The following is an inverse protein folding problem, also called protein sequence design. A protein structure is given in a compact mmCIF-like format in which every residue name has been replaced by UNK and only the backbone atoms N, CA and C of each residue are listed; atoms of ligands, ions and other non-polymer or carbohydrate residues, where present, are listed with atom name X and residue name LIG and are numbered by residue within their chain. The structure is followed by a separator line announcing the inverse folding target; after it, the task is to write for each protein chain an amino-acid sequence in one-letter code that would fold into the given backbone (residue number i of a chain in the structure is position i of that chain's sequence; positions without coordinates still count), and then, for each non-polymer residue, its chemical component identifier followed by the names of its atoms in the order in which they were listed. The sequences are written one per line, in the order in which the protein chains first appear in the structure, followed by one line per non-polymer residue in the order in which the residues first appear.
data_IF_878563654950
#
_entry.id   IF_878563654950
#
_cell.length_a   1.000
_cell.length_b   1.000
_cell.length_c   1.000
_cell.angle_alpha   90.00
_cell.angle_beta   90.00
_cell.angle_gamma   90.00
#
_symmetry.space_group_name_H-M   'P 1'
#
loop_
_entity.id
_entity.type
_entity.pdbx_description
1 polymer ?
#
# COMPACT_ATOMS: atom_id res chain seq x y z
N UNK A 1 32.03 21.43 34.09
CA UNK A 1 32.24 20.36 33.42
C UNK A 1 30.89 20.64 32.39
N UNK A 2 31.40 20.04 31.11
CA UNK A 2 30.15 19.78 29.63
C UNK A 2 29.28 19.39 30.66
N UNK A 3 27.67 19.68 30.27
CA UNK A 3 26.83 19.37 30.52
C UNK A 3 26.19 17.79 30.23
N UNK A 4 26.46 17.00 30.78
CA UNK A 4 26.37 15.54 29.83
C UNK A 4 25.19 15.04 29.38
N UNK A 5 24.09 15.78 30.14
CA UNK A 5 22.76 15.76 29.32
C UNK A 5 22.24 16.89 28.46
N UNK A 6 22.78 17.96 27.93
CA UNK A 6 22.83 18.36 27.09
C UNK A 6 24.01 17.80 25.37
N UNK A 7 24.96 16.89 26.15
CA UNK A 7 25.63 16.06 25.11
C UNK A 7 24.92 14.73 24.44
N UNK A 8 24.28 14.67 25.65
CA UNK A 8 23.39 13.24 25.35
C UNK A 8 21.78 13.40 24.14
N UNK A 9 20.82 14.71 24.76
CA UNK A 9 20.51 15.34 23.97
C UNK A 9 20.93 15.66 22.34
N UNK A 10 21.83 15.98 22.75
CA UNK A 10 22.72 17.03 21.22
C UNK A 10 22.74 15.91 20.72
N UNK A 11 23.46 14.50 21.09
CA UNK A 11 23.64 13.47 20.18
C UNK A 11 22.77 12.58 19.20
N UNK A 12 21.22 12.53 20.48
CA UNK A 12 20.40 11.75 20.36
C UNK A 12 19.44 12.40 18.88
N UNK A 13 19.63 13.59 19.03
CA UNK A 13 19.02 14.71 17.91
C UNK A 13 19.72 14.50 16.94
N UNK A 14 21.02 14.13 16.73
CA UNK A 14 21.74 14.28 15.46
C UNK A 14 21.77 12.93 15.27
N UNK A 15 21.35 11.87 15.42
CA UNK A 15 21.41 10.67 15.24
C UNK A 15 19.86 10.37 14.80
N UNK A 16 18.88 10.96 15.10
CA UNK A 16 17.75 10.68 14.57
C UNK A 16 17.62 11.51 13.48
N UNK A 17 18.31 12.67 13.33
CA UNK A 17 18.25 13.87 12.10
C UNK A 17 19.17 12.94 11.00
N UNK A 18 20.23 12.89 11.21
CA UNK A 18 21.12 13.13 10.12
C UNK A 18 21.59 11.22 10.13
N UNK A 19 21.05 10.49 10.77
CA UNK A 19 20.96 9.18 10.57
C UNK A 19 22.80 8.40 11.29
N UNK A 20 22.62 7.13 11.81
CA UNK A 20 23.61 6.50 12.43
C UNK A 20 24.48 5.87 11.02
N UNK A 21 25.90 6.09 11.10
CA UNK A 21 27.15 5.37 10.19
C UNK A 21 27.41 3.89 10.44
N UNK A 22 27.63 3.23 9.69
CA UNK A 22 28.36 1.95 10.75
C UNK A 22 29.38 1.57 9.81
N UNK A 23 30.71 1.28 10.74
CA UNK A 23 32.05 1.13 10.13
C UNK A 23 32.35 -0.48 10.22
N UNK A 24 32.29 -1.07 9.86
CA UNK A 24 31.80 -2.76 9.88
C UNK A 24 33.28 -3.12 8.91
N UNK A 25 33.72 -2.47 8.38
CA UNK A 25 34.81 -2.87 7.16
C UNK A 25 34.32 -4.03 6.01
N UNK A 26 32.99 -4.19 5.71
CA UNK A 26 32.26 -4.33 4.62
C UNK A 26 31.65 -3.54 4.21
N UNK A 27 31.75 -2.97 2.92
CA UNK A 27 31.11 -2.21 2.57
C UNK A 27 30.08 -2.54 1.84
N UNK A 28 28.73 -3.27 1.67
CA UNK A 28 28.14 -4.04 1.80
C UNK A 28 26.90 -3.71 2.61
N UNK A 29 27.80 -4.28 3.46
CA UNK A 29 26.97 -3.98 5.01
C UNK A 29 26.97 -2.56 5.72
N UNK A 30 27.98 -1.43 5.49
CA UNK A 30 28.06 -0.34 5.57
C UNK A 30 26.99 0.62 5.01
N UNK A 31 27.02 0.33 3.50
CA UNK A 31 26.18 1.00 2.71
C UNK A 31 24.54 0.40 3.57
N UNK A 32 24.62 -0.83 3.60
CA UNK A 32 22.86 -0.60 3.89
C UNK A 32 22.52 -0.75 5.37
N UNK A 33 23.61 0.05 6.53
CA UNK A 33 23.29 0.06 7.33
C UNK A 33 23.20 1.65 7.72
N UNK A 34 24.09 2.45 7.17
CA UNK A 34 24.20 3.93 7.02
C UNK A 34 23.16 4.49 5.83
N UNK A 35 21.75 4.22 6.37
CA UNK A 35 21.07 4.91 5.37
C UNK A 35 20.51 6.52 5.46
N UNK A 36 21.07 7.36 6.68
CA UNK A 36 20.97 8.66 6.60
C UNK A 36 19.87 8.29 8.06
N UNK A 37 18.68 9.86 8.26
CA UNK A 37 18.25 9.67 9.63
C UNK A 37 16.74 10.53 8.61
N UNK A 38 16.02 11.36 9.71
CA UNK A 38 15.00 12.17 8.84
C UNK A 38 15.34 13.07 7.90
N UNK A 39 16.63 13.73 7.61
CA UNK A 39 16.86 14.41 6.89
C UNK A 39 17.43 13.90 5.35
N UNK A 40 17.31 12.47 5.46
CA UNK A 40 17.84 11.72 4.07
C UNK A 40 16.11 11.48 3.56
N UNK A 41 15.20 11.47 4.41
CA UNK A 41 13.28 11.06 3.82
C UNK A 41 12.88 12.17 3.04
N UNK A 42 13.54 13.43 3.72
CA UNK A 42 12.97 14.44 2.68
C UNK A 42 11.87 14.56 1.56
N UNK A 43 13.09 14.36 1.00
CA UNK A 43 12.54 13.94 -0.51
C UNK A 43 11.02 12.92 -0.53
N UNK A 44 11.48 12.10 0.01
CA UNK A 44 10.28 10.75 0.13
C UNK A 44 8.77 11.42 0.77
N UNK A 45 8.95 12.57 1.57
CA UNK A 45 8.09 13.47 2.62
C UNK A 45 7.38 14.51 1.22
N UNK A 46 8.22 14.75 0.47
CA UNK A 46 7.54 16.01 -0.34
C UNK A 46 7.05 14.82 -1.40
N UNK A 47 7.50 14.07 -1.71
CA UNK A 47 6.62 13.28 -2.62
C UNK A 47 5.41 13.18 -2.04
N UNK A 48 5.35 12.22 -0.81
CA UNK A 48 4.25 11.59 -0.42
C UNK A 48 3.29 12.89 -0.33
N UNK A 49 3.37 14.04 0.26
CA UNK A 49 2.69 15.45 0.61
C UNK A 49 2.13 15.78 -0.69
N UNK A 50 2.61 15.79 -2.01
CA UNK A 50 1.91 16.21 -3.61
C UNK A 50 1.79 14.91 -3.92
N UNK A 51 1.48 13.74 -3.48
CA UNK A 51 0.40 12.68 -4.10
C UNK A 51 -0.74 12.41 -2.94
N UNK A 52 -0.62 13.05 -1.97
CA UNK A 52 -2.21 12.70 -1.16
C UNK A 52 -2.48 14.13 -1.51
N UNK A 53 -2.08 15.46 -1.91
CA UNK A 53 -3.13 16.19 -2.37
C UNK A 53 -3.53 16.41 -3.56
N UNK A 54 -2.92 15.45 -4.53
CA UNK A 54 -3.31 15.03 -6.31
C UNK A 54 -4.79 14.08 -5.35
N UNK A 55 -4.38 12.63 -4.51
CA UNK A 55 -5.01 11.83 -4.56
C UNK A 55 -6.34 12.71 -3.67
N UNK A 56 -6.63 13.21 -2.71
CA UNK A 56 -7.67 14.17 -2.17
C UNK A 56 -8.48 15.02 -2.98
N UNK A 57 -7.87 15.78 -4.45
CA UNK A 57 -8.99 16.37 -5.44
C UNK A 57 -9.24 15.19 -6.17
N UNK A 58 -8.44 14.45 -6.36
CA UNK A 58 -9.35 13.60 -7.70
C UNK A 58 -10.17 12.66 -6.79
N UNK A 59 -10.36 12.49 -5.14
CA UNK A 59 -11.51 11.87 -4.49
C UNK A 59 -12.49 12.81 -3.90
N UNK A 60 -12.06 14.05 -4.27
CA UNK A 60 -13.45 16.02 -3.87
C UNK A 60 -13.74 15.86 -4.80
N UNK A 61 -13.09 15.66 -6.08
CA UNK A 61 -13.86 15.45 -7.59
C UNK A 61 -14.70 14.64 -8.59
N UNK A 62 -14.72 13.55 -7.55
CA UNK A 62 -15.65 12.15 -7.88
C UNK A 62 -14.72 11.36 -8.80
N UNK A 63 -13.95 11.59 -9.34
CA UNK A 63 -13.25 10.53 -10.41
C UNK A 63 -13.28 9.66 -10.14
N UNK A 64 -12.03 9.28 -8.88
CA UNK A 64 -12.41 7.96 -8.19
C UNK A 64 -13.44 7.15 -8.76
N UNK A 65 -14.69 7.66 -7.66
CA UNK A 65 -16.27 7.29 -7.41
C UNK A 65 -16.35 6.97 -8.44
N UNK A 66 -16.54 7.62 -9.84
CA UNK A 66 -17.00 6.98 -11.49
C UNK A 66 -15.96 6.17 -11.78
N UNK A 67 -14.97 5.88 -11.43
CA UNK A 67 -13.82 4.47 -11.72
C UNK A 67 -14.77 3.71 -11.46
N UNK A 68 -14.70 3.80 -9.89
CA UNK A 68 -15.35 2.48 -9.67
C UNK A 68 -16.81 2.29 -9.75
N UNK A 69 -17.63 2.97 -9.73
CA UNK A 69 -19.03 2.64 -10.09
C UNK A 69 -18.73 1.71 -11.80
N UNK A 70 -17.73 2.57 -12.69
CA UNK A 70 -17.95 1.83 -13.53
C UNK A 70 -17.44 0.72 -13.65
N UNK A 71 -16.12 0.27 -13.11
CA UNK A 71 -15.62 -1.31 -12.88
C UNK A 71 -16.78 -2.10 -12.36
N UNK A 72 -17.58 -1.52 -11.52
CA UNK A 72 -19.03 -2.06 -10.34
C UNK A 72 -19.62 -3.08 -11.67
N UNK A 73 -20.11 -2.44 -13.11
CA UNK A 73 -20.92 -2.56 -13.85
C UNK A 73 -20.41 -3.90 -14.56
N UNK A 74 -19.13 -4.12 -14.50
CA UNK A 74 -18.87 -5.60 -15.33
C UNK A 74 -18.89 -6.93 -13.80
N UNK A 75 -19.45 -6.34 -12.98
CA UNK A 75 -19.54 -7.76 -11.71
C UNK A 75 -20.78 -8.36 -12.19
N UNK A 76 -20.37 -9.38 -12.54
CA UNK A 76 -21.66 -10.95 -12.46
C UNK A 76 -21.65 -11.84 -11.82
N UNK A 77 -20.34 -12.17 -10.86
CA UNK A 77 -20.38 -13.33 -10.34
C UNK A 77 -19.38 -13.18 -9.13
N UNK A 78 -19.15 -14.36 -8.44
CA UNK A 78 -18.25 -13.73 -7.15
C UNK A 78 -16.99 -13.87 -7.40
N UNK A 79 -16.60 -14.27 -8.20
CA UNK A 79 -15.10 -14.35 -8.74
C UNK A 79 -14.93 -13.21 -9.29
N UNK A 80 -15.89 -12.69 -10.23
CA UNK A 80 -15.65 -11.25 -10.83
C UNK A 80 -15.50 -9.88 -9.78
N UNK A 81 -16.48 -10.06 -8.82
CA UNK A 81 -16.55 -9.35 -7.76
C UNK A 81 -15.00 -9.23 -7.18
N UNK A 82 -14.75 -9.94 -7.00
CA UNK A 82 -12.76 -10.25 -6.37
C UNK A 82 -12.15 -9.79 -6.96
N UNK A 83 -12.36 -10.31 -8.64
CA UNK A 83 -11.02 -9.68 -9.46
C UNK A 83 -11.44 -7.68 -9.74
N UNK A 84 -12.71 -7.43 -9.53
CA UNK A 84 -12.80 -5.89 -10.12
C UNK A 84 -12.38 -5.51 -8.49
N UNK A 85 -12.93 -6.17 -7.38
CA UNK A 85 -11.65 -5.48 -6.34
C UNK A 85 -10.87 -5.07 -6.38
N UNK A 86 -9.74 -6.42 -6.80
CA UNK A 86 -8.43 -6.48 -6.63
C UNK A 86 -8.09 -5.67 -7.95
N UNK A 87 -8.91 -5.43 -9.06
CA UNK A 87 -8.10 -4.52 -10.90
C UNK A 87 -8.70 -3.30 -9.86
N UNK A 88 -9.23 -2.55 -9.53
CA UNK A 88 -9.91 -1.39 -8.74
C UNK A 88 -8.58 -1.16 -7.77
N UNK A 89 -8.46 -1.69 -6.57
CA UNK A 89 -7.29 -1.36 -5.75
C UNK A 89 -6.06 -1.35 -6.76
N UNK A 90 -5.15 -2.44 -7.51
CA UNK A 90 -4.29 -2.09 -8.45
C UNK A 90 -4.56 -0.75 -9.39
N UNK A 91 -5.46 -0.73 -9.85
CA UNK A 91 -5.62 0.98 -10.69
C UNK A 91 -5.85 1.95 -9.85
N UNK A 92 -6.47 1.71 -9.08
CA UNK A 92 -6.02 2.94 -7.80
C UNK A 92 -4.74 3.45 -7.14
N UNK A 93 -4.14 2.30 -6.90
CA UNK A 93 -2.19 2.30 -6.72
C UNK A 93 -1.51 2.96 -8.08
N UNK A 94 -1.62 2.61 -8.91
CA UNK A 94 -1.85 2.98 -9.88
C UNK A 94 -2.18 4.38 -10.15
N UNK A 95 -3.06 4.90 -10.60
CA UNK A 95 -3.30 6.34 -10.64
C UNK A 95 -3.29 7.07 -9.13
N UNK A 96 -3.86 6.96 -7.99
CA UNK A 96 -3.56 7.91 -7.07
C UNK A 96 -2.50 7.15 -6.08
N UNK A 97 -1.25 8.31 -5.99
CA UNK A 97 -0.14 8.00 -5.62
C UNK A 97 0.06 7.81 -4.05
N UNK A 98 -1.03 7.73 -3.82
CA UNK A 98 -1.19 6.74 -2.14
C UNK A 98 -2.04 5.89 -1.91
N UNK A 99 -1.75 5.07 -1.03
CA UNK A 99 -2.18 3.96 -0.50
C UNK A 99 -3.38 3.58 0.19
N UNK A 100 -3.85 4.67 0.78
CA UNK A 100 -4.84 5.04 1.78
C UNK A 100 -6.22 5.10 0.76
N UNK A 101 -6.41 5.95 -0.54
CA UNK A 101 -7.24 5.71 -1.27
C UNK A 101 -7.27 4.66 -2.16
N UNK A 102 -6.33 3.94 -2.44
CA UNK A 102 -6.93 2.59 -2.91
C UNK A 102 -7.24 1.65 -1.90
N UNK A 103 -7.59 1.01 -0.65
CA UNK A 103 -8.05 0.63 0.32
C UNK A 103 -9.36 0.97 0.76
N UNK A 104 -9.68 2.84 1.34
CA UNK A 104 -11.04 2.89 1.75
C UNK A 104 -11.73 3.00 0.85
N UNK A 105 -11.26 3.77 -0.59
CA UNK A 105 -12.23 4.10 -1.12
C UNK A 105 -12.71 2.77 -1.58
N UNK A 106 -12.31 1.60 -2.63
CA UNK A 106 -12.76 0.53 -2.75
C UNK A 106 -13.60 -0.28 -1.73
N UNK A 107 -13.04 -0.39 -0.56
CA UNK A 107 -13.51 -1.25 0.98
C UNK A 107 -15.01 -0.04 0.95
N UNK A 108 -15.18 1.19 0.77
CA UNK A 108 -16.62 1.84 1.04
C UNK A 108 -17.65 1.28 0.23
N UNK A 109 -17.12 1.25 -1.19
CA UNK A 109 -18.17 1.27 -2.40
C UNK A 109 -18.55 -0.67 -2.70
N UNK A 110 -17.22 -1.04 -2.44
CA UNK A 110 -17.64 -2.24 -2.67
C UNK A 110 -18.96 -3.03 -1.89
N UNK A 111 -18.66 -2.59 -0.78
CA UNK A 111 -18.75 -3.12 0.83
C UNK A 111 -20.76 -3.58 0.66
N UNK A 112 -21.02 -2.43 -0.48
CA UNK A 112 -22.62 -3.33 -0.35
C UNK A 112 -23.12 -4.56 -1.44
N UNK A 113 -21.57 -4.30 -2.39
CA UNK A 113 -22.13 -5.42 -3.51
C UNK A 113 -21.38 -6.86 -2.99
N UNK A 114 -20.73 -7.34 -2.07
CA UNK A 114 -20.60 -8.05 -1.18
C UNK A 114 -21.18 -8.57 -0.33
N UNK A 115 -22.24 -7.45 0.31
CA UNK A 115 -22.91 -7.91 1.18
C UNK A 115 -24.58 -8.50 0.44
N UNK A 116 -25.04 -8.04 -0.79
CA UNK A 116 -25.62 -8.16 -1.84
C UNK A 116 -25.67 -9.63 -2.29
N UNK A 117 -23.96 -10.42 -2.66
CA UNK A 117 -23.22 -11.57 -2.78
C UNK A 117 -23.74 -12.58 -1.59
N UNK A 118 -23.92 -11.87 -0.30
CA UNK A 118 -23.93 -12.82 0.96
C UNK A 118 -22.73 -13.30 0.91
N UNK A 119 -21.41 -12.39 1.33
CA UNK A 119 -20.18 -12.60 1.00
C UNK A 119 -19.92 -12.35 2.52
N UNK A 120 -19.43 -12.55 3.76
CA UNK A 120 -18.30 -11.89 4.87
C UNK A 120 -17.39 -11.22 4.24
N UNK A 121 -17.76 -9.75 4.89
CA UNK A 121 -16.69 -8.36 5.23
C UNK A 121 -15.24 -8.97 5.27
N UNK A 122 -15.19 -9.93 5.75
CA UNK A 122 -13.65 -10.80 5.78
C UNK A 122 -12.76 -10.84 4.42
N UNK A 123 -14.13 -11.49 3.55
CA UNK A 123 -13.49 -11.30 2.17
C UNK A 123 -12.94 -10.30 1.36
N UNK A 124 -14.15 -9.46 1.93
CA UNK A 124 -13.62 -7.91 0.83
C UNK A 124 -12.42 -7.29 1.50
N UNK A 125 -12.10 -7.27 2.94
CA UNK A 125 -10.89 -6.92 3.66
C UNK A 125 -10.18 -7.75 3.12
N UNK A 126 -10.04 -9.03 3.12
CA UNK A 126 -8.78 -10.04 2.53
C UNK A 126 -8.31 -9.61 1.21
N UNK A 127 -9.41 -9.23 0.48
CA UNK A 127 -9.04 -8.67 -1.07
C UNK A 127 -8.70 -7.46 -1.59
N UNK A 128 -8.80 -6.07 -0.72
CA UNK A 128 -8.31 -5.36 0.03
C UNK A 128 -6.29 -5.32 0.18
N UNK A 129 -6.28 -6.25 1.07
CA UNK A 129 -5.06 -6.30 1.11
C UNK A 129 -4.13 -6.98 0.29
N UNK A 130 -4.52 -8.24 -0.09
CA UNK A 130 -4.51 -8.95 -1.04
C UNK A 130 -4.06 -8.04 -2.30
N UNK A 131 -5.10 -6.78 -2.81
CA UNK A 131 -4.60 -5.86 -3.92
C UNK A 131 -3.97 -4.72 -3.06
N UNK A 132 -4.53 -3.83 -2.80
CA UNK A 132 -4.02 -2.74 -2.21
C UNK A 132 -2.99 -2.46 -1.49
N UNK A 133 -2.69 -3.09 -0.72
CA UNK A 133 -1.33 -2.56 0.55
C UNK A 133 -0.29 -3.33 -0.20
N UNK A 134 0.05 -4.68 -0.70
CA UNK A 134 0.94 -5.52 -1.58
C UNK A 134 1.27 -5.03 -2.94
N UNK A 135 0.23 -3.80 -3.86
CA UNK A 135 0.33 -3.66 -4.90
C UNK A 135 1.29 -2.42 -4.50
N UNK A 136 0.85 -1.66 -3.48
CA UNK A 136 1.65 -0.03 -3.69
C UNK A 136 3.13 0.31 -3.66
N UNK A 137 3.92 -0.80 -2.68
CA UNK A 137 5.09 -0.67 -3.42
C UNK A 137 5.73 -0.95 -4.93
N UNK A 138 4.91 -1.40 -5.67
CA UNK A 138 5.25 -1.58 -6.94
C UNK A 138 5.21 -0.48 -7.96
N UNK A 139 4.62 0.43 -7.67
CA UNK A 139 4.32 2.05 -8.15
C UNK A 139 5.52 2.87 -7.68
N UNK A 140 6.25 3.24 -8.55
CA UNK A 140 7.51 4.01 -8.26
C UNK A 140 6.95 5.36 -7.43
N UNK A 141 6.28 5.95 -8.23
CA UNK A 141 5.54 7.72 -7.92
C UNK A 141 4.53 7.24 -6.63
N UNK A 142 4.10 6.04 -5.80
CA UNK A 142 3.29 5.78 -4.94
C UNK A 142 4.47 6.08 -3.47
N UNK A 143 3.71 6.44 -2.51
CA UNK A 143 4.60 6.21 -1.17
C UNK A 143 5.42 5.39 -0.80
N UNK A 144 4.90 3.88 -1.17
CA UNK A 144 5.41 3.03 -0.93
C UNK A 144 6.57 2.28 -1.57
N UNK A 145 6.20 2.50 -2.58
CA UNK A 145 7.37 2.09 -3.55
C UNK A 145 8.47 3.89 -3.53
N UNK A 146 8.23 4.89 -3.33
CA UNK A 146 9.44 5.65 -3.00
C UNK A 146 10.28 5.63 -2.20
N UNK A 147 9.67 5.01 -0.83
CA UNK A 147 10.48 4.83 0.11
C UNK A 147 11.34 3.16 0.01
N UNK A 148 10.80 2.34 -0.32
CA UNK A 148 11.62 1.08 -0.96
C UNK A 148 12.74 1.67 -2.16
N UNK A 149 12.25 2.26 -3.00
CA UNK A 149 13.35 2.91 -3.90
C UNK A 149 14.66 3.60 -3.25
N UNK A 150 14.23 4.52 -2.25
CA UNK A 150 15.35 5.54 -1.03
C UNK A 150 16.03 4.39 -0.36
N UNK A 151 14.75 3.17 0.36
CA UNK A 151 15.74 2.69 1.24
C UNK A 151 16.34 2.01 0.38
N UNK A 152 15.92 0.53 -0.54
CA UNK A 152 16.93 -0.10 -1.46
C UNK A 152 18.07 0.32 -2.08
N UNK A 153 18.04 1.50 -2.29
CA UNK A 153 18.83 2.14 -3.25
C UNK A 153 19.12 2.19 -5.09
N UNK A 154 18.08 0.80 -5.04
CA UNK A 154 17.55 1.10 -6.54
C UNK A 154 15.92 1.26 -6.61
N UNK A 155 16.05 2.00 -8.23
CA UNK A 155 14.97 1.77 -8.91
C UNK A 155 13.79 0.89 -8.68
N UNK A 156 11.85 1.43 -8.39
CA UNK A 156 11.36 0.67 -7.94
C UNK A 156 11.19 -0.74 -9.16
N UNK A 157 11.49 -0.26 -10.47
CA UNK A 157 11.56 -1.06 -11.66
C UNK A 157 12.84 -1.91 -11.35
N UNK A 158 13.99 -1.86 -10.72
CA UNK A 158 14.87 -2.60 -10.41
C UNK A 158 14.88 -3.75 -9.55
N UNK A 159 13.60 -3.28 -8.46
CA UNK A 159 13.40 -4.74 -7.51
C UNK A 159 11.89 -5.32 -7.75
N UNK A 160 10.99 -4.71 -8.70
CA UNK A 160 9.79 -4.99 -8.70
C UNK A 160 9.74 -6.48 -9.52
N UNK A 161 10.47 -7.17 -10.19
CA UNK A 161 10.90 -8.36 -10.47
C UNK A 161 10.98 -9.24 -9.13
N UNK A 162 11.54 -8.89 -8.19
CA UNK A 162 12.00 -10.09 -7.05
C UNK A 162 11.10 -9.49 -6.34
N UNK A 163 9.94 -8.89 -6.48
CA UNK A 163 8.67 -8.76 -5.38
C UNK A 163 7.71 -10.22 -5.71
N UNK A 164 8.25 -11.14 -5.40
CA UNK A 164 7.20 -12.50 -5.87
C UNK A 164 5.94 -12.64 -5.15
N UNK A 165 6.17 -12.32 -4.13
CA UNK A 165 5.12 -12.50 -2.86
C UNK A 165 3.94 -11.24 -3.21
N UNK A 166 4.62 -10.04 -3.62
CA UNK A 166 3.36 -8.65 -4.50
C UNK A 166 3.09 -9.31 -5.41
N UNK A 167 3.30 -10.02 -6.64
CA UNK A 167 3.38 -10.04 -7.84
C UNK A 167 1.94 -11.19 -7.82
N UNK A 168 2.78 -12.37 -7.08
CA UNK A 168 1.98 -13.85 -6.93
C UNK A 168 0.74 -13.56 -5.89
N UNK A 169 0.78 -12.97 -5.34
CA UNK A 169 -0.49 -13.11 -3.93
C UNK A 169 -2.17 -12.37 -4.88
N UNK A 170 -1.83 -11.54 -5.66
CA UNK A 170 -3.46 -11.09 -6.31
C UNK A 170 -3.53 -11.43 -7.20
N UNK A 171 -2.72 -13.00 -8.02
CA UNK A 171 -3.09 -13.63 -8.74
C UNK A 171 -3.86 -14.64 -8.13
N UNK A 172 -2.99 -15.09 -6.82
CA UNK A 172 -3.72 -16.44 -6.08
C UNK A 172 -5.10 -15.73 -5.33
N UNK A 173 -5.11 -14.63 -5.12
CA UNK A 173 -6.54 -14.13 -4.61
C UNK A 173 -7.65 -14.32 -5.93
N UNK A 174 -7.16 -13.92 -7.09
CA UNK A 174 -8.31 -14.18 -7.57
C UNK A 174 -8.51 -15.68 -8.37
N UNK A 175 -7.42 -16.48 -8.47
CA UNK A 175 -7.96 -17.92 -8.53
C UNK A 175 -8.71 -18.07 -7.22
N UNK A 176 -8.73 -18.12 -6.20
CA UNK A 176 -9.59 -18.26 -5.30
C UNK A 176 -10.87 -18.07 -4.92
N UNK A 177 -10.92 -16.38 -6.12
CA UNK A 177 -12.34 -15.60 -6.46
C UNK A 177 -13.17 -16.73 -7.02
N UNK A 178 -12.65 -17.72 -8.28
CA UNK A 178 -13.15 -17.89 -9.29
C UNK A 178 -13.26 -19.38 -8.82
N UNK A 179 -12.54 -20.13 -7.96
CA UNK A 179 -13.23 -21.08 -7.62
C UNK A 179 -12.94 -21.59 -6.31
N UNK A 180 -14.05 -20.02 -6.05
CA UNK A 180 -15.02 -20.32 -4.53
C UNK A 180 -14.18 -20.97 -3.26
N UNK A 181 -12.62 -21.05 -3.25
CA UNK A 181 -11.90 -21.32 -2.16
C UNK A 181 -12.07 -20.58 -0.87
N UNK A 182 -12.36 -21.36 -0.20
CA UNK A 182 -12.24 -20.42 1.33
C UNK A 182 -12.76 -18.55 1.19
N UNK A 183 -14.00 -19.53 0.53
CA UNK A 183 -14.93 -17.93 0.71
C UNK A 183 -16.11 -17.88 1.36
N UNK A 184 -15.98 -16.85 2.85
CA UNK A 184 -17.03 -17.32 3.55
C UNK A 184 -18.23 -16.35 3.13
N UNK A 185 -19.47 -17.21 3.38
CA UNK A 185 -20.38 -16.57 3.37
C UNK A 185 -21.12 -15.41 4.45
N UNK A 186 -21.97 -14.59 4.31
CA UNK A 186 -22.26 -13.52 4.97
C UNK A 186 -22.87 -14.59 6.42
N UNK A 187 -22.82 -13.80 7.09
CA UNK A 187 -22.50 -14.09 8.71
C UNK A 187 -24.43 -13.99 8.75
N UNK A 188 -25.26 -14.98 8.84
CA UNK A 188 -26.30 -14.35 9.21
C UNK A 188 -26.10 -13.73 10.89
N UNK A 189 -26.81 -12.62 10.81
CA UNK A 189 -27.03 -11.92 12.18
C UNK A 189 -28.05 -13.44 12.70
N UNK A 190 -27.27 -14.04 13.76
CA UNK A 190 -28.33 -14.93 15.02
C UNK A 190 -28.88 -13.79 15.59
N UNK A 191 -30.11 -13.76 15.56
CA UNK A 191 -31.42 -12.73 16.29
C UNK A 191 -30.80 -13.36 17.53
N UNK A 192 -30.50 -12.35 18.35
CA UNK A 192 -30.96 -11.98 20.16
C UNK A 192 -31.61 -10.89 20.31
#
# INVERSE_FOLDING_TARGET
APNVFLGLFKGTWYTIFDGFVLNSGNATLDDLMTRGGMSSMLTTIWLVICAMVFGAVMDHTGLLKCLVTYALSFVHSTGSLIATTIATCIGANIITSDQYISLVLPGRMYKLEYEKHNLDMKNLSRTLEDAGTITSPLVPWNTCGAYMASTLGVATFAYLPYCFFNLINPIIAVIYGFLNFKISPAISNQTT
#
